data_IF_649358887542
#
_entry.id   IF_649358887542
#
_cell.length_a   1.000
_cell.length_b   1.000
_cell.length_c   1.000
_cell.angle_alpha   90.00
_cell.angle_beta   90.00
_cell.angle_gamma   90.00
#
_symmetry.space_group_name_H-M   'P 1'
#
loop_
_entity.id
_entity.type
_entity.pdbx_description
1 polymer ?
#
# COMPACT_ATOMS: atom_id res chain seq x y z
N UNK A 1 -17.38 2.31 -14.96
CA UNK A 1 -16.32 2.53 -13.76
C UNK A 1 -15.56 4.03 -14.15
N UNK A 2 -15.32 4.81 -13.69
CA UNK A 2 -15.41 5.98 -13.59
C UNK A 2 -13.77 6.14 -13.84
N UNK A 3 -13.05 6.78 -14.95
CA UNK A 3 -11.61 6.77 -15.00
C UNK A 3 -11.27 6.98 -14.10
N UNK A 4 -11.01 7.45 -13.14
CA UNK A 4 -10.19 7.91 -11.99
C UNK A 4 -10.43 6.33 -11.02
N UNK A 5 -11.75 4.89 -10.88
CA UNK A 5 -11.48 4.10 -10.64
C UNK A 5 -10.62 3.25 -11.33
N UNK A 6 -10.72 3.36 -12.46
CA UNK A 6 -9.65 2.18 -13.58
C UNK A 6 -8.38 2.35 -13.19
N UNK A 7 -8.11 3.90 -12.89
CA UNK A 7 -6.63 4.00 -12.57
C UNK A 7 -6.22 3.46 -11.57
N UNK A 8 -6.97 3.67 -9.91
CA UNK A 8 -6.52 3.04 -8.92
C UNK A 8 -6.51 1.96 -9.15
N UNK A 9 -7.69 1.39 -9.64
CA UNK A 9 -7.44 -0.21 -10.22
C UNK A 9 -6.17 -1.06 -10.84
N UNK A 10 -5.81 0.13 -11.90
CA UNK A 10 -4.22 -0.42 -12.34
C UNK A 10 -3.55 -0.09 -11.31
N UNK A 11 -3.15 0.97 -10.53
CA UNK A 11 -2.20 1.14 -9.11
C UNK A 11 -2.22 -0.08 -8.61
N UNK A 12 -3.43 -0.96 -8.57
CA UNK A 12 -3.20 -1.54 -7.37
C UNK A 12 -2.95 -3.07 -7.86
N UNK A 13 -3.13 -2.98 -9.44
CA UNK A 13 -2.99 -4.66 -10.09
C UNK A 13 -1.15 -4.11 -9.71
N UNK A 14 -0.26 -3.15 -10.44
CA UNK A 14 0.88 -3.13 -10.09
C UNK A 14 1.33 -3.37 -9.10
N UNK A 15 1.01 -2.51 -8.03
CA UNK A 15 1.73 -3.01 -6.66
C UNK A 15 1.57 -4.47 -6.07
N UNK A 16 0.31 -5.45 -6.73
CA UNK A 16 -0.13 -6.67 -6.77
C UNK A 16 0.89 -7.50 -6.95
N UNK A 17 1.47 -7.21 -8.22
CA UNK A 17 2.90 -7.63 -8.94
C UNK A 17 3.81 -7.08 -8.62
N UNK A 18 4.42 -6.07 -8.16
CA UNK A 18 5.86 -5.62 -7.26
C UNK A 18 5.34 -6.50 -5.76
N UNK A 19 4.73 -6.30 -5.03
CA UNK A 19 4.72 -7.18 -3.78
C UNK A 19 5.02 -8.65 -4.29
N UNK A 20 4.32 -9.23 -4.88
CA UNK A 20 4.56 -10.79 -5.49
C UNK A 20 6.04 -10.92 -5.90
N UNK A 21 6.50 -10.23 -6.39
CA UNK A 21 7.95 -9.98 -6.88
C UNK A 21 8.90 -9.89 -6.03
N UNK A 22 8.19 -9.12 -4.93
CA UNK A 22 8.93 -8.78 -4.18
C UNK A 22 9.14 -9.75 -2.72
N UNK A 23 8.05 -10.77 -2.65
CA UNK A 23 8.00 -11.84 -1.85
C UNK A 23 8.67 -13.01 -2.38
N UNK A 24 9.20 -13.22 -3.53
CA UNK A 24 10.09 -14.17 -4.27
C UNK A 24 11.35 -14.05 -3.94
N UNK A 25 11.23 -12.40 -4.63
CA UNK A 25 13.26 -12.42 -4.29
C UNK A 25 13.42 -12.19 -2.72
N UNK A 26 12.67 -11.71 -2.00
CA UNK A 26 13.25 -11.95 -0.30
C UNK A 26 13.01 -13.51 -0.19
N UNK A 27 12.45 -14.15 -0.91
CA UNK A 27 12.23 -15.69 -0.31
C UNK A 27 13.42 -16.51 -0.84
N UNK A 28 13.84 -16.19 -2.08
CA UNK A 28 15.02 -17.35 -2.27
C UNK A 28 16.32 -16.58 -2.87
N UNK A 29 16.42 -14.67 -2.79
CA UNK A 29 17.32 -14.34 -2.87
C UNK A 29 17.70 -13.58 -1.71
N UNK A 30 17.87 -13.71 -0.50
CA UNK A 30 17.91 -12.56 0.48
C UNK A 30 19.08 -12.04 0.28
N UNK A 31 20.17 -12.27 0.29
CA UNK A 31 21.32 -11.97 0.33
C UNK A 31 21.68 -11.12 -0.88
N UNK A 32 21.29 -11.28 -2.10
CA UNK A 32 21.30 -10.49 -3.16
C UNK A 32 20.28 -9.04 -2.52
N UNK A 33 19.30 -9.06 -1.77
CA UNK A 33 18.55 -8.04 -1.64
C UNK A 33 19.39 -7.28 -0.82
N UNK A 34 19.95 -8.20 0.14
CA UNK A 34 20.68 -6.93 1.32
C UNK A 34 22.23 -6.10 0.34
N UNK A 35 22.64 -7.23 -0.75
CA UNK A 35 23.78 -6.42 -1.58
C UNK A 35 23.51 -5.27 -2.27
N UNK A 36 21.60 -4.91 -2.65
CA UNK A 36 21.45 -4.31 -3.58
C UNK A 36 21.03 -3.11 -2.23
N UNK A 37 20.69 -3.25 -1.37
CA UNK A 37 20.20 -2.03 -0.37
C UNK A 37 21.89 -1.64 0.09
N UNK A 38 22.90 -1.76 -0.12
CA UNK A 38 23.99 -1.34 0.07
C UNK A 38 24.78 -1.28 -0.56
N UNK A 39 23.89 -1.20 -2.00
CA UNK A 39 24.33 -0.63 -3.44
C UNK A 39 25.04 0.93 -2.98
N UNK A 40 24.07 1.81 -2.45
CA UNK A 40 23.83 3.05 -2.51
C UNK A 40 25.22 3.80 -1.27
N UNK A 41 25.23 2.99 0.00
CA UNK A 41 26.48 3.24 0.78
C UNK A 41 28.29 2.97 0.24
N UNK A 42 28.08 1.91 -0.85
CA UNK A 42 29.07 1.85 -1.29
C UNK A 42 29.22 2.56 -2.89
N UNK A 43 28.66 3.40 -2.81
CA UNK A 43 28.33 3.84 -4.62
C UNK A 43 28.96 5.54 -3.66
N UNK A 44 27.98 6.19 -2.80
CA UNK A 44 27.86 7.25 -2.58
C UNK A 44 29.07 7.76 -0.78
N UNK A 45 29.51 6.41 -0.49
CA UNK A 45 30.63 6.45 0.85
C UNK A 45 29.97 7.51 1.58
N UNK A 46 28.27 8.03 1.65
CA UNK A 46 28.00 8.57 3.03
C UNK A 46 27.46 8.18 4.85
N UNK A 47 27.47 6.69 3.94
CA UNK A 47 26.52 6.22 5.44
C UNK A 47 27.33 4.68 5.17
N UNK A 48 27.48 4.08 6.40
CA UNK A 48 27.71 2.39 6.40
C UNK A 48 26.96 1.52 5.64
N UNK A 49 27.55 0.46 5.53
CA UNK A 49 26.94 -0.82 5.01
C UNK A 49 25.94 -1.37 6.11
N UNK A 50 24.73 -1.93 5.93
CA UNK A 50 24.22 -2.41 6.84
C UNK A 50 24.89 -4.17 6.95
N UNK A 51 25.29 -4.79 8.11
CA UNK A 51 25.90 -6.06 8.22
C UNK A 51 24.87 -7.22 7.75
N UNK A 52 25.13 -8.22 7.04
CA UNK A 52 24.80 -9.39 6.66
C UNK A 52 24.03 -9.82 7.83
N UNK A 53 22.67 -10.02 7.88
CA UNK A 53 22.07 -10.74 9.12
C UNK A 53 22.67 -12.28 9.04
N UNK A 54 22.79 -12.66 10.39
CA UNK A 54 23.43 -13.95 10.75
C UNK A 54 22.56 -14.93 10.64
N UNK A 55 20.70 -14.54 11.04
CA UNK A 55 19.87 -15.51 10.80
C UNK A 55 19.08 -14.76 10.04
N UNK A 56 18.34 -16.06 9.14
CA UNK A 56 16.96 -15.68 8.33
C UNK A 56 15.80 -15.67 8.84
N UNK A 57 15.67 -15.21 10.28
CA UNK A 57 14.37 -14.84 11.00
C UNK A 57 13.14 -13.54 9.93
N UNK A 58 13.56 -12.42 9.74
CA UNK A 58 13.55 -11.47 8.83
C UNK A 58 12.58 -11.78 7.98
N UNK A 59 13.41 -12.93 6.91
CA UNK A 59 13.29 -13.17 5.91
C UNK A 59 11.53 -13.56 5.85
N UNK A 60 11.13 -14.79 6.74
CA UNK A 60 9.46 -15.55 6.99
C UNK A 60 8.82 -14.23 7.16
N UNK A 61 9.31 -12.79 8.08
CA UNK A 61 8.44 -11.54 8.44
C UNK A 61 8.16 -11.09 7.32
N UNK A 62 9.20 -10.90 6.02
CA UNK A 62 9.47 -9.99 4.78
C UNK A 62 8.46 -10.58 4.03
N UNK A 63 8.66 -11.93 3.82
CA UNK A 63 8.04 -12.69 2.72
C UNK A 63 6.30 -12.64 3.25
N UNK A 64 6.36 -13.23 4.42
CA UNK A 64 4.88 -13.09 4.75
C UNK A 64 3.69 -11.69 4.62
N UNK A 65 4.69 -10.30 5.08
CA UNK A 65 3.76 -9.01 4.90
C UNK A 65 4.07 -8.88 3.45
N UNK A 66 4.99 -9.06 2.66
CA UNK A 66 4.62 -8.85 1.28
C UNK A 66 3.71 -9.76 0.38
N UNK A 67 3.20 -10.94 1.40
CA UNK A 67 2.40 -11.83 0.30
C UNK A 67 0.90 -11.44 1.04
N UNK A 68 1.05 -10.46 2.15
CA UNK A 68 -0.41 -9.95 2.58
C UNK A 68 -0.40 -8.59 2.23
N UNK A 69 0.11 -7.59 1.64
CA UNK A 69 0.30 -6.66 0.53
C UNK A 69 0.02 -7.11 -0.70
N UNK A 70 0.32 -7.81 -1.36
CA UNK A 70 0.11 -8.57 -2.81
C UNK A 70 -1.25 -8.74 -2.62
N UNK A 71 -2.02 -9.52 -1.57
CA UNK A 71 -3.28 -10.05 -1.12
C UNK A 71 -4.15 -8.81 -0.97
N UNK A 72 -3.72 -7.86 0.01
CA UNK A 72 -4.35 -6.68 -0.29
C UNK A 72 -4.73 -5.79 -1.44
N UNK A 73 -3.23 -5.91 -2.27
CA UNK A 73 -3.44 -4.71 -3.93
C UNK A 73 -4.40 -5.67 -4.58
N UNK A 74 -4.44 -6.83 -4.94
CA UNK A 74 -5.87 -7.77 -5.72
C UNK A 74 -7.13 -7.42 -5.50
N UNK A 75 -7.40 -7.81 -4.07
CA UNK A 75 -8.96 -7.46 -3.55
C UNK A 75 -9.21 -6.12 -3.59
N UNK A 76 -8.31 -5.08 -3.12
CA UNK A 76 -8.32 -3.91 -3.79
C UNK A 76 -8.76 -3.36 -5.04
N UNK A 77 -7.87 -3.91 -6.07
CA UNK A 77 -8.29 -3.86 -7.66
C UNK A 77 -9.23 -4.70 -7.96
N UNK A 78 -10.28 -5.71 -7.58
CA UNK A 78 -10.69 -6.34 -7.88
C UNK A 78 -12.52 -5.75 -7.35
N UNK A 79 -12.42 -5.08 -5.50
CA UNK A 79 -13.56 -4.77 -4.87
C UNK A 79 -13.14 -3.27 -4.41
N UNK A 80 -12.42 -2.50 -5.77
CA UNK A 80 -12.14 -0.71 -5.47
C UNK A 80 -13.42 -0.31 -4.40
N UNK A 81 -14.80 -0.48 -3.90
CA UNK A 81 -15.81 -0.33 -3.34
C UNK A 81 -15.10 -0.59 -1.68
N UNK A 82 -14.36 -1.57 -1.64
CA UNK A 82 -14.28 -1.96 0.24
C UNK A 82 -12.99 -1.50 0.80
N UNK A 83 -13.37 -0.08 1.78
CA UNK A 83 -12.24 0.42 2.21
C UNK A 83 -11.62 -0.31 2.86
N UNK A 84 -12.04 -1.33 3.58
CA UNK A 84 -11.16 -2.41 4.79
C UNK A 84 -9.46 -2.56 3.73
N UNK A 85 -9.61 -3.07 2.54
CA UNK A 85 -8.28 -3.83 1.83
C UNK A 85 -6.76 -2.75 1.43
N UNK A 86 -8.01 -0.87 1.41
CA UNK A 86 -6.80 0.02 1.32
C UNK A 86 -6.35 0.30 2.55
N UNK A 87 -7.17 0.23 3.40
CA UNK A 87 -6.62 0.63 4.88
C UNK A 87 -5.91 -0.12 5.54
N UNK A 88 -5.73 -1.70 5.20
CA UNK A 88 -4.81 -2.54 5.81
C UNK A 88 -3.55 -2.40 4.75
N UNK A 89 -3.33 -1.75 4.01
CA UNK A 89 -2.36 -1.55 2.84
C UNK A 89 -1.85 -0.30 3.25
N UNK A 90 -2.39 0.83 3.66
CA UNK A 90 -1.93 2.16 4.49
C UNK A 90 -1.62 2.42 5.81
N UNK A 91 -2.33 0.89 6.76
CA UNK A 91 -1.59 0.85 8.06
C UNK A 91 -0.43 -0.21 7.96
N UNK A 92 -0.25 -0.80 6.96
CA UNK A 92 1.19 -1.90 7.26
C UNK A 92 2.19 -0.62 6.50
N UNK A 93 1.97 0.38 5.26
CA UNK A 93 3.09 0.92 4.92
C UNK A 93 3.58 2.00 5.92
N UNK A 94 2.33 2.92 6.51
CA UNK A 94 2.52 3.76 7.68
C UNK A 94 3.62 3.35 8.88
N UNK A 95 3.36 1.94 9.47
CA UNK A 95 4.03 1.64 10.13
C UNK A 95 5.64 1.18 10.06
N UNK A 96 5.57 0.68 8.38
CA UNK A 96 6.87 0.64 7.87
C UNK A 96 7.55 1.84 7.98
N UNK A 97 6.69 3.52 7.35
CA UNK A 97 7.74 4.46 7.44
C UNK A 97 7.97 4.71 8.62
N UNK A 98 7.24 4.87 9.89
CA UNK A 98 7.05 5.06 11.07
C UNK A 98 8.66 4.27 11.68
N UNK A 99 8.56 3.07 11.32
CA UNK A 99 9.58 1.86 11.98
C UNK A 99 10.63 2.34 11.54
N UNK A 100 11.26 2.65 9.89
CA UNK A 100 12.68 2.72 9.11
C UNK A 100 13.09 4.24 9.80
N UNK A 101 11.76 5.28 9.85
CA UNK A 101 12.31 6.65 10.51
C UNK A 101 13.09 6.33 11.73
N UNK A 102 12.17 5.87 12.90
CA UNK A 102 12.87 5.51 14.15
C UNK A 102 14.02 4.58 13.75
N UNK A 103 14.56 3.90 13.41
CA UNK A 103 15.37 3.13 13.19
C UNK A 103 16.52 3.98 12.60
N UNK A 104 16.73 4.59 11.60
CA UNK A 104 16.96 5.50 10.72
C UNK A 104 17.74 6.81 11.80
N UNK A 105 16.67 7.32 12.97
CA UNK A 105 17.26 8.45 13.93
C UNK A 105 17.77 7.68 15.20
N UNK A 106 17.34 6.70 15.54
CA UNK A 106 17.98 5.91 16.79
C UNK A 106 19.00 4.42 16.86
N UNK A 107 19.11 4.51 15.48
CA UNK A 107 19.60 2.77 15.32
C UNK A 107 20.99 3.44 15.70
N UNK A 108 22.08 2.21 15.73
CA UNK A 108 23.22 2.55 16.29
C UNK A 108 24.27 2.72 14.91
N UNK A 109 23.86 2.44 13.77
CA UNK A 109 24.33 2.72 12.62
C UNK A 109 23.94 3.48 11.60
N UNK A 110 22.55 4.65 11.72
CA UNK A 110 21.96 5.51 10.98
C UNK A 110 22.22 4.93 9.63
N UNK A 111 21.59 3.98 9.35
CA UNK A 111 22.19 3.40 8.04
C UNK A 111 21.18 3.95 6.37
N UNK A 112 21.83 4.30 5.51
CA UNK A 112 20.99 5.27 4.90
C UNK A 112 20.26 3.54 4.49
N UNK A 113 20.16 2.43 4.08
CA UNK A 113 18.95 1.67 3.61
C UNK A 113 17.53 1.71 4.61
N UNK A 114 17.70 2.28 6.34
CA UNK A 114 16.70 2.60 6.64
C UNK A 114 15.71 3.75 6.14
N UNK A 115 16.76 4.91 5.78
CA UNK A 115 16.08 6.07 5.10
C UNK A 115 15.36 5.74 3.57
N UNK A 116 16.01 5.26 3.26
CA UNK A 116 15.91 4.62 1.23
C UNK A 116 14.39 3.63 1.74
N UNK A 117 14.16 2.74 3.09
CA UNK A 117 13.48 1.94 3.35
C UNK A 117 12.21 3.13 3.32
N UNK A 118 12.40 4.08 4.60
CA UNK A 118 11.32 5.29 4.76
C UNK A 118 11.09 6.06 3.13
N UNK A 119 11.64 6.20 2.33
CA UNK A 119 11.59 6.77 1.46
C UNK A 119 10.41 6.40 0.45
N UNK A 120 10.90 4.48 0.05
CA UNK A 120 10.19 4.14 -0.48
C UNK A 120 9.07 3.99 -0.09
N UNK A 121 8.67 3.78 0.53
CA UNK A 121 7.37 2.96 1.62
C UNK A 121 6.35 4.82 1.77
N UNK A 122 7.25 5.91 2.20
CA UNK A 122 6.21 6.90 1.69
C UNK A 122 5.69 7.03 0.23
N UNK A 123 6.25 6.75 -0.58
CA UNK A 123 6.34 7.24 -1.82
C UNK A 123 4.80 6.09 -2.47
N UNK A 124 5.11 5.27 -2.24
CA UNK A 124 3.82 4.10 -2.00
C UNK A 124 2.93 4.25 -1.15
N UNK A 125 3.02 5.18 0.13
CA UNK A 125 1.69 5.83 0.66
C UNK A 125 0.97 6.74 -0.35
N UNK A 126 1.98 7.47 -0.52
CA UNK A 126 1.82 8.83 -1.55
C UNK A 126 0.69 8.68 -2.92
N UNK A 127 1.64 7.88 -3.74
CA UNK A 127 0.86 7.07 -4.82
C UNK A 127 -0.39 6.38 -4.53
N UNK A 128 -0.46 5.52 -4.13
CA UNK A 128 -1.89 5.10 -3.44
C UNK A 128 -2.93 5.26 -2.82
N UNK A 129 -2.71 6.25 -1.89
CA UNK A 129 -3.51 7.69 -0.78
C UNK A 129 -4.07 8.43 -2.43
N UNK A 130 -2.97 9.32 -3.25
CA UNK A 130 -3.86 10.06 -4.19
C UNK A 130 -4.69 9.23 -5.34
N UNK A 131 -3.99 8.33 -5.72
CA UNK A 131 -4.96 6.92 -6.71
C UNK A 131 -6.63 6.78 -6.10
N UNK A 132 -6.23 6.73 -5.11
CA UNK A 132 -7.74 6.39 -3.73
C UNK A 132 -8.63 7.29 -4.19
N UNK A 133 -8.13 8.64 -3.10
CA UNK A 133 -8.73 10.04 -3.16
C UNK A 133 -9.63 10.21 -4.22
N UNK A 134 -8.52 10.15 -5.55
CA UNK A 134 -9.17 10.95 -6.54
C UNK A 134 -10.28 9.75 -7.18
N UNK A 135 -10.39 8.31 -7.04
CA UNK A 135 -10.93 7.52 -7.22
C UNK A 135 -12.12 7.35 -6.29
N UNK A 136 -12.92 8.38 -5.20
CA UNK A 136 -13.32 8.22 -4.48
C UNK A 136 -14.45 9.69 -4.68
N UNK A 137 -13.37 11.06 -4.66
CA UNK A 137 -14.21 12.08 -5.37
C UNK A 137 -14.76 11.84 -6.61
N UNK A 138 -14.07 11.30 -7.42
CA UNK A 138 -14.98 11.26 -9.00
C UNK A 138 -16.49 10.11 -8.45
N UNK A 139 -16.62 9.36 -7.52
CA UNK A 139 -17.98 8.96 -7.30
C UNK A 139 -18.77 10.25 -6.46
N UNK A 140 -18.42 11.11 -6.27
CA UNK A 140 -19.26 11.86 -5.12
C UNK A 140 -20.62 12.29 -6.50
N UNK A 141 -20.89 12.22 -7.63
CA UNK A 141 -22.29 12.18 -8.06
C UNK A 141 -23.53 11.31 -6.98
N UNK A 142 -24.08 12.16 -6.01
CA UNK A 142 -25.04 12.15 -4.82
C UNK A 142 -25.80 11.42 -5.60
N UNK A 143 -26.43 9.98 -5.12
CA UNK A 143 -27.76 8.93 -5.38
C UNK A 143 -28.93 10.41 -5.51
N UNK A 144 -29.60 11.09 -6.38
CA UNK A 144 -30.85 11.60 -6.08
C UNK A 144 -31.67 10.56 -5.58
N UNK A 145 -31.75 10.94 -4.07
CA UNK A 145 -33.14 10.09 -3.25
C UNK A 145 -34.05 11.46 -3.91
N UNK A 146 -34.94 11.68 -5.01
CA UNK A 146 -35.78 11.94 -5.63
C UNK A 146 -36.45 11.28 -6.35
N UNK A 147 -36.84 10.01 -5.51
CA UNK A 147 -38.64 9.33 -5.93
C UNK A 147 -38.97 9.16 -4.62
N UNK A 148 -39.56 10.65 -4.12
CA UNK A 148 -40.85 10.84 -3.83
C UNK A 148 -42.01 9.71 -3.93
N UNK A 149 -42.78 8.68 -3.24
CA UNK A 149 -43.66 7.59 -3.70
C UNK A 149 -44.66 8.85 -3.70
N UNK A 150 -44.88 8.35 -4.77
CA UNK A 150 -46.48 9.04 -5.32
C UNK A 150 -47.86 8.48 -4.62
N UNK A 151 -47.75 8.37 -3.42
CA UNK A 151 -48.61 7.87 -3.29
C UNK A 151 -49.98 9.18 -2.76
N UNK A 152 -50.09 9.57 -3.90
CA UNK A 152 -51.56 9.97 -3.65
C UNK A 152 -52.58 9.03 -3.12
N UNK A 153 -53.28 9.87 -1.78
CA UNK A 153 -54.56 10.77 -2.68
C UNK A 153 -55.56 9.84 -3.06
N UNK A 154 -55.63 8.58 -2.70
CA UNK A 154 -56.92 8.14 -3.12
C UNK A 154 -57.66 7.71 -1.69
N UNK A 155 -58.96 8.59 -1.11
CA UNK A 155 -60.07 9.07 -1.68
C UNK A 155 -60.54 7.76 -0.58
N UNK A 156 -60.90 7.94 0.47
CA UNK A 156 -62.22 9.12 1.00
C UNK A 156 -63.67 8.65 0.10
N UNK A 157 -64.11 7.14 -0.14
CA UNK A 157 -65.46 6.85 -0.11
C UNK A 157 -65.51 5.28 0.19
N UNK A 158 -66.26 5.38 1.16
CA UNK A 158 -67.58 4.73 1.09
C UNK A 158 -68.28 4.17 2.70
N UNK A 159 -69.22 5.33 3.21
CA UNK A 159 -70.15 4.36 4.24
C UNK A 159 -71.49 3.88 3.23
#
# INVERSE_FOLDING_TARGET
MTHATRDFVWVMRIYAVIYFVGALLFFFMPEEIFYLINVGPRVFKIYDEIPMPSEHFWVALSTSMMMMLCFASVYSSVYPKIKGFIGIHMVSKITSVIGFTYLFLHGPQHGFAYLFGAITDSSVIVVVLGFYLRSVTSRGEVPSITEEPAVAAAGHAEG
#
